data_IF_230785397409
#
_entry.id   IF_230785397409
#
_cell.length_a   1.000
_cell.length_b   1.000
_cell.length_c   1.000
_cell.angle_alpha   90.00
_cell.angle_beta   90.00
_cell.angle_gamma   90.00
#
_symmetry.space_group_name_H-M   'P 1'
#
loop_
_entity.id
_entity.type
_entity.pdbx_description
1 polymer ?
#
# COMPACT_ATOMS: atom_id res chain seq x y z
N UNK A 1 -26.76 25.54 50.28
CA UNK A 1 -26.00 24.63 49.72
C UNK A 1 -24.97 25.34 49.89
N UNK A 2 -23.70 24.79 50.43
CA UNK A 2 -22.95 24.70 50.72
C UNK A 2 -21.89 24.58 49.98
N UNK A 3 -20.41 25.47 49.17
CA UNK A 3 -19.52 25.72 49.71
C UNK A 3 -18.52 24.76 49.02
N UNK A 4 -18.28 24.27 47.75
CA UNK A 4 -16.84 24.04 47.92
C UNK A 4 -15.47 24.86 47.30
N UNK A 5 -14.46 25.11 48.14
CA UNK A 5 -13.30 26.14 47.88
C UNK A 5 -12.36 26.49 46.67
N UNK A 6 -12.36 27.32 46.59
CA UNK A 6 -10.45 27.55 45.90
C UNK A 6 -9.64 26.53 46.59
N UNK A 7 -8.69 26.08 45.61
CA UNK A 7 -7.31 26.13 46.03
C UNK A 7 -6.28 26.45 44.97
N UNK A 8 -5.62 27.33 45.55
CA UNK A 8 -4.98 28.14 43.92
C UNK A 8 -3.47 27.10 43.64
N UNK A 9 -2.59 27.86 42.47
CA UNK A 9 -1.18 27.39 41.78
C UNK A 9 -1.58 27.24 40.62
N UNK A 10 -1.12 28.26 39.79
CA UNK A 10 0.07 29.03 39.45
C UNK A 10 0.35 30.41 39.13
N UNK A 11 0.95 31.04 40.01
CA UNK A 11 1.21 33.13 39.48
C UNK A 11 2.00 32.59 38.49
N UNK A 12 1.35 32.98 37.38
CA UNK A 12 2.08 33.62 35.69
C UNK A 12 0.89 35.11 35.85
N UNK A 13 1.42 35.97 36.73
CA UNK A 13 1.42 37.34 36.39
C UNK A 13 2.94 37.71 36.23
N UNK A 14 3.02 38.66 35.30
CA UNK A 14 3.96 39.43 34.87
C UNK A 14 4.78 38.49 33.56
N UNK A 15 5.27 39.15 32.22
CA UNK A 15 4.69 40.62 31.98
C UNK A 15 5.17 40.39 30.75
N UNK A 16 3.72 41.42 30.45
CA UNK A 16 3.84 41.61 28.70
C UNK A 16 4.86 42.56 28.05
N UNK A 17 5.70 41.77 27.15
CA UNK A 17 5.99 42.27 26.42
C UNK A 17 5.86 42.49 25.16
N UNK A 18 4.68 43.19 24.76
CA UNK A 18 3.99 43.66 23.35
C UNK A 18 5.32 43.82 22.50
N UNK A 19 6.05 43.13 22.18
CA UNK A 19 7.07 43.38 20.95
C UNK A 19 6.23 43.46 19.53
N UNK A 20 5.94 44.74 19.00
CA UNK A 20 5.26 44.64 17.85
C UNK A 20 6.14 44.27 16.79
N UNK A 21 6.05 42.83 16.35
CA UNK A 21 6.70 42.49 14.93
C UNK A 21 5.66 41.51 14.13
N UNK A 22 4.18 42.37 14.18
CA UNK A 22 4.03 41.81 12.77
C UNK A 22 4.60 42.30 11.41
N UNK A 23 5.26 40.75 10.95
CA UNK A 23 5.60 40.69 9.90
C UNK A 23 5.01 38.99 9.43
N UNK A 24 3.64 39.57 8.76
CA UNK A 24 3.05 39.06 7.84
C UNK A 24 4.19 37.93 6.84
N UNK A 25 3.72 36.85 6.86
CA UNK A 25 4.28 35.82 5.93
C UNK A 25 3.95 34.61 6.50
N UNK A 26 2.06 34.92 5.81
CA UNK A 26 1.22 33.74 5.71
C UNK A 26 2.11 32.79 4.69
N UNK A 27 2.37 32.00 4.54
CA UNK A 27 3.24 31.41 3.19
C UNK A 27 1.84 30.91 2.86
N UNK A 28 0.75 31.92 1.83
CA UNK A 28 0.29 31.09 0.98
C UNK A 28 1.19 31.19 -0.07
N UNK A 29 1.16 29.34 -0.27
CA UNK A 29 1.91 29.06 -1.83
C UNK A 29 0.96 29.87 -2.60
N UNK A 30 1.19 30.32 -3.72
CA UNK A 30 1.30 30.99 -4.59
C UNK A 30 0.26 29.25 -5.29
N UNK A 31 -1.31 29.88 -5.31
CA UNK A 31 -1.72 28.76 -6.54
C UNK A 31 -1.53 28.98 -7.87
N UNK A 32 -0.25 28.34 -8.29
CA UNK A 32 0.62 28.21 -9.47
C UNK A 32 2.36 28.62 -9.61
N UNK A 33 2.79 27.81 -8.10
CA UNK A 33 4.14 28.03 -7.89
C UNK A 33 4.28 26.53 -8.95
N UNK A 34 4.77 26.77 -9.90
CA UNK A 34 5.20 25.31 -11.02
C UNK A 34 6.72 25.12 -10.78
N UNK A 35 6.55 23.84 -10.34
CA UNK A 35 8.17 23.69 -9.53
C UNK A 35 8.38 22.91 -10.80
N UNK A 36 9.53 23.82 -10.72
CA UNK A 36 10.69 23.57 -11.84
C UNK A 36 11.40 22.27 -11.37
N UNK A 37 11.14 20.99 -12.02
CA UNK A 37 12.49 20.03 -12.08
C UNK A 37 13.06 19.93 -12.96
N UNK A 38 14.55 19.78 -12.50
CA UNK A 38 15.79 20.09 -13.79
C UNK A 38 15.72 18.48 -14.46
N UNK A 39 16.61 18.22 -15.18
CA UNK A 39 16.84 16.82 -15.95
C UNK A 39 16.71 15.88 -14.70
N UNK A 40 17.76 15.85 -13.65
CA UNK A 40 18.08 15.27 -13.07
C UNK A 40 16.92 14.53 -11.94
N UNK A 41 15.77 15.32 -11.49
CA UNK A 41 14.54 15.16 -11.38
C UNK A 41 13.67 14.21 -11.96
N UNK A 42 14.03 14.40 -14.06
CA UNK A 42 13.26 13.74 -14.54
C UNK A 42 13.41 12.38 -15.13
N UNK A 43 15.24 12.17 -14.38
CA UNK A 43 15.84 10.75 -14.56
C UNK A 43 15.15 9.97 -13.14
N UNK A 44 14.90 11.06 -12.22
CA UNK A 44 15.07 10.15 -10.75
C UNK A 44 13.27 9.94 -10.89
N UNK A 45 12.60 10.68 -11.13
CA UNK A 45 10.59 10.23 -11.52
C UNK A 45 10.67 9.05 -12.30
N UNK A 46 11.85 8.82 -13.58
CA UNK A 46 11.69 7.65 -14.23
C UNK A 46 11.92 6.39 -13.88
N UNK A 47 13.36 6.35 -12.98
CA UNK A 47 13.64 6.14 -12.08
C UNK A 47 12.45 4.83 -11.06
N UNK A 48 12.06 6.05 -10.63
CA UNK A 48 10.77 5.45 -9.24
C UNK A 48 9.71 4.49 -10.33
N UNK A 49 9.29 5.25 -11.11
CA UNK A 49 7.94 4.94 -12.43
C UNK A 49 8.68 3.17 -12.97
N UNK A 50 9.67 3.19 -13.21
CA UNK A 50 10.08 1.57 -13.47
C UNK A 50 9.55 0.61 -12.66
N UNK A 51 10.78 1.32 -11.55
CA UNK A 51 10.98 0.08 -10.40
C UNK A 51 9.00 -0.15 -9.32
N UNK A 52 8.07 0.91 -9.47
CA UNK A 52 7.28 0.82 -9.40
C UNK A 52 6.50 -0.21 -10.27
N UNK A 53 6.63 -0.06 -11.68
CA UNK A 53 5.95 -1.11 -12.39
C UNK A 53 6.44 -2.38 -12.42
N UNK A 54 7.62 -2.68 -11.61
CA UNK A 54 8.26 -4.26 -11.19
C UNK A 54 7.62 -4.54 -9.53
N UNK A 55 6.88 -3.55 -9.24
CA UNK A 55 6.36 -3.86 -8.21
C UNK A 55 6.89 -3.62 -6.82
N UNK A 56 7.73 -3.08 -6.95
CA UNK A 56 9.05 -2.31 -5.50
C UNK A 56 7.75 -1.19 -4.98
N UNK A 57 8.09 -1.53 -3.34
CA UNK A 57 7.55 -0.77 -2.79
C UNK A 57 8.27 0.81 -2.56
N UNK A 58 7.83 1.53 -1.76
CA UNK A 58 8.71 2.54 -2.26
C UNK A 58 9.48 2.89 -1.27
N UNK A 59 9.55 2.13 0.03
CA UNK A 59 10.72 1.83 0.65
C UNK A 59 11.73 1.07 -0.17
N UNK A 60 11.64 0.23 -1.06
CA UNK A 60 12.59 -0.76 -1.84
C UNK A 60 13.58 0.08 -2.56
N UNK A 61 12.16 1.25 -3.10
CA UNK A 61 12.77 2.29 -4.29
C UNK A 61 13.85 3.18 -3.78
N UNK A 62 13.37 3.87 -2.41
CA UNK A 62 14.17 4.18 -1.89
C UNK A 62 15.37 4.26 -1.30
N UNK A 63 15.29 2.58 -1.00
CA UNK A 63 16.97 2.04 -0.81
C UNK A 63 17.77 1.96 -2.11
N UNK A 64 16.84 1.60 -3.21
CA UNK A 64 17.66 1.36 -4.49
C UNK A 64 18.51 2.76 -5.11
N UNK A 65 17.48 4.04 -4.73
CA UNK A 65 18.12 5.29 -4.80
C UNK A 65 18.99 5.62 -3.96
N UNK A 66 19.36 5.06 -2.99
CA UNK A 66 20.67 5.58 -2.11
C UNK A 66 21.78 4.75 -2.63
N UNK A 67 21.71 3.17 -3.25
CA UNK A 67 22.62 2.35 -3.96
C UNK A 67 22.93 3.03 -5.39
N UNK A 68 22.42 3.96 -5.84
CA UNK A 68 22.73 4.57 -6.99
C UNK A 68 23.96 5.14 -7.15
N UNK A 69 24.77 5.09 -6.38
CA UNK A 69 26.30 5.37 -6.72
C UNK A 69 27.22 4.00 -7.17
N UNK A 70 26.67 3.48 -7.09
CA UNK A 70 27.08 2.33 -8.49
C UNK A 70 28.21 1.32 -7.57
N UNK A 71 28.27 1.27 -6.06
CA UNK A 71 29.47 0.42 -5.27
C UNK A 71 28.76 -0.53 -5.12
N UNK A 72 27.03 -0.46 -4.70
CA UNK A 72 26.13 -1.41 -4.25
C UNK A 72 25.43 -2.55 -5.08
N UNK A 73 25.87 -3.00 -5.86
CA UNK A 73 25.42 -3.55 -7.01
C UNK A 73 24.74 -5.11 -6.39
N UNK A 74 25.48 -5.51 -5.63
CA UNK A 74 25.00 -6.75 -4.53
C UNK A 74 23.76 -6.55 -3.86
N UNK A 75 23.30 -5.20 -3.11
CA UNK A 75 22.42 -5.12 -2.36
C UNK A 75 21.88 -4.79 -3.33
N UNK A 76 21.36 -4.04 -3.94
CA UNK A 76 20.63 -4.01 -5.71
C UNK A 76 20.53 -5.41 -6.14
N UNK A 77 20.88 -6.15 -6.38
CA UNK A 77 20.50 -7.47 -6.68
C UNK A 77 19.71 -9.02 -5.27
N UNK A 78 20.24 -8.56 -4.47
CA UNK A 78 20.22 -9.08 -3.12
C UNK A 78 17.90 -8.66 -3.45
N UNK A 79 17.82 -6.80 -3.46
CA UNK A 79 16.47 -7.11 -3.45
C UNK A 79 15.78 -7.06 -4.65
N UNK A 80 16.10 -7.59 -5.84
CA UNK A 80 16.11 -7.78 -6.93
C UNK A 80 15.22 -9.22 -6.52
N UNK A 81 16.29 -10.22 -6.25
CA UNK A 81 15.78 -11.69 -6.23
C UNK A 81 14.83 -11.69 -4.79
N UNK A 82 14.54 -11.00 -3.66
CA UNK A 82 13.56 -11.01 -2.69
C UNK A 82 12.59 -10.59 -3.82
N UNK A 83 12.11 -9.89 -4.19
CA UNK A 83 11.37 -9.10 -5.09
C UNK A 83 10.56 -10.27 -6.08
N UNK A 84 11.89 -11.07 -7.13
CA UNK A 84 11.46 -11.75 -8.09
C UNK A 84 10.63 -12.78 -7.04
N UNK A 85 11.08 -13.73 -5.95
CA UNK A 85 10.92 -14.51 -5.50
C UNK A 85 8.66 -14.01 -4.85
N UNK A 86 8.52 -13.17 -4.23
CA UNK A 86 8.15 -12.60 -3.73
C UNK A 86 6.64 -12.40 -5.51
N UNK A 87 7.29 -12.62 -6.35
CA UNK A 87 6.30 -12.36 -7.74
C UNK A 87 5.71 -13.67 -7.87
N UNK A 88 7.06 -14.74 -7.77
CA UNK A 88 6.70 -16.18 -8.46
C UNK A 88 6.26 -16.78 -6.85
N UNK A 89 5.82 -16.33 -5.92
CA UNK A 89 5.06 -16.78 -4.96
C UNK A 89 3.46 -16.43 -5.35
N UNK A 90 3.18 -15.04 -5.95
CA UNK A 90 2.11 -14.27 -6.36
C UNK A 90 1.33 -14.84 -7.31
N UNK A 91 2.34 -15.08 -8.08
CA UNK A 91 2.16 -16.43 -9.60
C UNK A 91 1.45 -17.61 -9.69
N UNK A 92 2.05 -17.92 -8.09
CA UNK A 92 1.69 -19.32 -7.65
C UNK A 92 0.34 -19.78 -7.10
N UNK A 93 0.20 -18.32 -6.67
CA UNK A 93 -1.43 -18.50 -5.83
C UNK A 93 -2.47 -18.16 -6.75
N UNK A 94 -2.07 -17.31 -8.08
CA UNK A 94 -2.88 -17.17 -8.95
C UNK A 94 -3.09 -17.96 -9.72
N UNK A 95 -2.54 -18.80 -9.74
CA UNK A 95 -2.40 -20.35 -11.05
C UNK A 95 -3.17 -20.80 -10.43
N UNK A 96 -3.44 -21.26 -8.54
CA UNK A 96 -4.25 -22.12 -8.14
C UNK A 96 -5.58 -21.74 -8.26
N UNK A 97 -5.69 -20.16 -7.64
CA UNK A 97 -6.81 -19.68 -7.96
C UNK A 97 -7.43 -19.58 -8.89
N UNK A 98 -7.04 -19.43 -10.15
CA UNK A 98 -7.36 -19.90 -11.70
C UNK A 98 -7.80 -20.98 -12.37
N UNK A 99 -7.37 -22.28 -11.47
CA UNK A 99 -7.14 -23.24 -11.84
C UNK A 99 -8.67 -23.82 -11.19
N UNK A 100 -8.40 -23.41 -9.60
CA UNK A 100 -10.17 -23.35 -8.96
C UNK A 100 -11.32 -22.83 -9.82
N UNK A 101 -11.27 -21.63 -10.36
CA UNK A 101 -12.06 -21.05 -11.04
C UNK A 101 -12.77 -21.71 -12.62
N UNK A 102 -11.68 -22.45 -13.08
CA UNK A 102 -11.55 -22.65 -14.29
C UNK A 102 -12.55 -24.05 -14.50
N UNK A 103 -11.97 -24.88 -13.14
CA UNK A 103 -12.85 -26.38 -12.74
C UNK A 103 -14.23 -26.09 -12.30
N UNK A 104 -15.00 -24.97 -11.46
CA UNK A 104 -16.07 -24.57 -11.12
C UNK A 104 -17.15 -23.77 -12.71
N UNK A 105 -16.15 -22.77 -13.67
CA UNK A 105 -16.65 -22.71 -14.70
C UNK A 105 -16.79 -23.90 -15.42
N UNK A 106 -16.16 -24.57 -15.83
CA UNK A 106 -16.18 -26.32 -16.44
C UNK A 106 -17.33 -26.70 -15.69
N UNK A 107 -17.70 -26.97 -14.31
CA UNK A 107 -18.28 -27.53 -13.88
C UNK A 107 -20.18 -26.80 -13.68
N UNK A 108 -20.16 -25.61 -14.09
CA UNK A 108 -21.45 -25.03 -14.38
C UNK A 108 -21.46 -25.42 -16.03
N UNK A 109 -20.31 -25.18 -16.63
CA UNK A 109 -20.73 -25.18 -18.06
C UNK A 109 -21.87 -26.72 -18.65
N UNK A 110 -21.01 -27.67 -18.14
CA UNK A 110 -21.58 -29.07 -18.59
C UNK A 110 -22.59 -29.53 -18.08
N UNK A 111 -23.54 -28.85 -17.22
CA UNK A 111 -24.88 -28.84 -16.50
C UNK A 111 -25.72 -28.74 -17.62
N UNK A 112 -26.89 -29.46 -17.71
CA UNK A 112 -27.65 -29.09 -18.64
C UNK A 112 -29.50 -29.09 -17.61
N UNK A 113 -29.86 -28.04 -17.81
CA UNK A 113 -31.39 -28.25 -16.93
C UNK A 113 -31.46 -27.39 -15.55
N UNK A 114 -32.23 -26.89 -15.03
CA UNK A 114 -32.54 -25.80 -13.53
C UNK A 114 -31.93 -26.51 -12.62
N UNK A 115 -30.89 -26.62 -12.41
CA UNK A 115 -29.82 -27.15 -11.49
C UNK A 115 -29.18 -26.12 -10.83
N UNK A 116 -29.07 -26.55 -9.46
CA UNK A 116 -28.30 -25.10 -8.43
C UNK A 116 -26.77 -25.66 -9.07
N UNK A 117 -26.66 -23.89 -9.21
CA UNK A 117 -25.03 -23.43 -9.77
C UNK A 117 -23.48 -24.17 -8.69
N UNK A 118 -23.13 -25.12 -9.72
CA UNK A 118 -21.89 -25.33 -8.54
C UNK A 118 -20.94 -24.34 -7.84
N UNK A 119 -20.85 -23.61 -8.52
CA UNK A 119 -19.82 -22.17 -8.47
C UNK A 119 -20.54 -21.24 -6.80
N UNK A 120 -21.75 -21.30 -7.00
CA UNK A 120 -22.58 -21.08 -5.72
C UNK A 120 -22.46 -21.85 -4.47
N UNK A 121 -22.85 -23.01 -4.42
CA UNK A 121 -22.79 -23.86 -4.08
C UNK A 121 -21.01 -24.49 -3.58
N UNK A 122 -20.31 -23.77 -4.07
CA UNK A 122 -18.76 -23.66 -3.72
C UNK A 122 -18.48 -23.14 -2.65
N UNK A 123 -19.13 -21.37 -3.49
CA UNK A 123 -18.90 -20.72 -1.85
C UNK A 123 -19.24 -20.33 -0.68
N UNK A 124 -20.58 -21.15 -1.01
CA UNK A 124 -21.72 -21.41 0.64
C UNK A 124 -20.77 -22.15 1.38
N UNK A 125 -19.70 -22.99 0.77
CA UNK A 125 -19.17 -24.07 1.47
C UNK A 125 -19.81 -25.46 2.02
N UNK A 126 -20.55 -25.53 0.61
CA UNK A 126 -21.35 -26.99 0.63
C UNK A 126 -20.71 -27.99 -0.26
N UNK A 127 -19.48 -27.45 -0.69
CA UNK A 127 -18.10 -28.36 -1.64
C UNK A 127 -17.53 -29.41 -0.26
N UNK A 128 -17.73 -29.45 0.93
CA UNK A 128 -17.47 -30.51 2.13
C UNK A 128 -18.14 -31.20 2.11
N UNK A 129 -19.35 -31.62 1.68
CA UNK A 129 -19.99 -32.61 1.83
C UNK A 129 -20.05 -34.04 0.53
N UNK A 130 -19.66 -33.48 -0.69
CA UNK A 130 -19.77 -34.27 -1.93
C UNK A 130 -18.62 -34.85 -1.56
N UNK A 131 -17.68 -34.74 -0.95
CA UNK A 131 -16.33 -36.25 -0.73
C UNK A 131 -16.26 -37.49 -0.19
N UNK A 132 -17.78 -37.50 0.41
CA UNK A 132 -17.59 -38.56 1.44
C UNK A 132 -18.96 -40.01 1.11
N UNK A 133 -18.67 -39.87 -0.37
CA UNK A 133 -19.73 -41.08 -1.21
C UNK A 133 -18.91 -41.19 -2.34
N UNK A 134 -18.06 -42.15 -1.72
CA UNK A 134 -17.44 -43.07 -2.94
C UNK A 134 -17.32 -44.65 -2.48
N UNK A 135 -17.49 -45.89 -2.68
CA UNK A 135 -17.85 -46.94 -1.73
C UNK A 135 -16.39 -47.54 -1.82
#
# INVERSE_FOLDING_TARGET
MAFLPRRPGSTWRQSASISARACCGNRTKPYGSIRRYGEADVVRVKFVKSAQRLGFSLDEIAELLRLDDGTHCEEASSLAEHKLKDVREKMADLARMETVLSELVCACHARKGNVSCPLIASLQGEAGLARSAMP
#
